data_IF_518083776517
#
_entry.id   IF_518083776517
#
_cell.length_a   1.000
_cell.length_b   1.000
_cell.length_c   1.000
_cell.angle_alpha   90.00
_cell.angle_beta   90.00
_cell.angle_gamma   90.00
#
_symmetry.space_group_name_H-M   'P 1'
#
loop_
_entity.id
_entity.type
_entity.pdbx_description
1 polymer ?
#
# COMPACT_ATOMS: atom_id res chain seq x y z
N UNK A 1 -31.88 41.95 -27.02
CA UNK A 1 -32.72 41.09 -25.73
C UNK A 1 -31.68 40.19 -25.38
N UNK A 2 -31.68 39.86 -24.16
CA UNK A 2 -30.95 39.19 -23.44
C UNK A 2 -31.32 37.66 -23.83
N UNK A 3 -30.41 36.39 -23.81
CA UNK A 3 -30.57 35.29 -23.15
C UNK A 3 -29.40 34.57 -22.86
N UNK A 4 -29.14 34.48 -21.10
CA UNK A 4 -28.74 33.81 -20.84
C UNK A 4 -28.95 32.47 -20.35
N UNK A 5 -28.03 31.72 -20.80
CA UNK A 5 -27.56 29.73 -20.77
C UNK A 5 -26.87 29.18 -19.82
N UNK A 6 -27.13 29.59 -18.33
CA UNK A 6 -26.62 28.78 -17.09
C UNK A 6 -26.80 27.41 -17.33
N UNK A 7 -25.50 26.55 -17.85
CA UNK A 7 -25.54 24.88 -18.36
C UNK A 7 -24.16 25.01 -16.90
N UNK A 8 -24.72 23.97 -15.85
CA UNK A 8 -23.97 23.42 -15.16
C UNK A 8 -23.21 22.22 -15.40
N UNK A 9 -22.00 22.63 -14.31
CA UNK A 9 -20.93 21.82 -14.44
C UNK A 9 -21.26 20.92 -14.18
N UNK A 10 -21.03 19.43 -14.74
CA UNK A 10 -22.13 18.11 -14.57
C UNK A 10 -20.25 17.53 -14.34
N UNK A 11 -20.00 17.57 -13.22
CA UNK A 11 -19.11 16.26 -12.17
C UNK A 11 -19.90 15.21 -12.32
N UNK A 12 -19.11 14.50 -13.20
CA UNK A 12 -19.61 13.16 -13.29
C UNK A 12 -18.02 12.26 -12.90
N UNK A 13 -18.29 11.73 -11.81
CA UNK A 13 -17.54 10.67 -11.00
C UNK A 13 -18.57 10.09 -10.07
N UNK A 14 -19.16 8.91 -9.72
CA UNK A 14 -19.50 8.31 -8.54
C UNK A 14 -18.44 9.01 -6.97
N UNK A 15 -18.97 10.35 -6.53
CA UNK A 15 -18.52 10.78 -5.40
C UNK A 15 -18.63 9.50 -4.22
N UNK A 16 -18.03 9.05 -4.19
CA UNK A 16 -17.89 7.45 -3.49
C UNK A 16 -17.97 7.68 -1.93
N UNK A 17 -18.95 7.86 -1.27
CA UNK A 17 -19.62 8.66 0.07
C UNK A 17 -18.28 8.52 0.92
N UNK A 18 -17.68 9.72 1.30
CA UNK A 18 -16.51 9.47 2.41
C UNK A 18 -17.38 9.31 3.62
N UNK A 19 -17.40 8.18 4.12
CA UNK A 19 -17.73 8.25 5.66
C UNK A 19 -16.84 8.78 6.75
N UNK A 20 -17.44 9.71 7.00
CA UNK A 20 -16.27 10.26 8.23
C UNK A 20 -15.20 9.70 8.80
N UNK A 21 -15.95 8.26 9.23
CA UNK A 21 -15.05 7.18 9.92
C UNK A 21 -14.52 6.49 8.80
N UNK A 22 -14.40 6.27 7.89
CA UNK A 22 -13.57 5.86 6.60
C UNK A 22 -12.26 6.72 7.09
N UNK A 23 -12.58 7.88 6.32
CA UNK A 23 -11.13 8.71 6.15
C UNK A 23 -10.48 8.83 7.60
N UNK A 24 -10.83 9.18 8.69
CA UNK A 24 -10.17 8.80 9.75
C UNK A 24 -9.64 7.78 10.04
N UNK A 25 -9.97 6.29 9.82
CA UNK A 25 -9.13 5.44 9.93
C UNK A 25 -8.29 4.84 8.67
N UNK A 26 -8.06 5.72 7.58
CA UNK A 26 -7.16 6.04 6.31
C UNK A 26 -6.25 6.76 6.66
N UNK A 27 -6.03 7.75 7.81
CA UNK A 27 -5.41 8.47 8.24
C UNK A 27 -4.57 7.64 9.21
N UNK A 28 -5.42 6.60 9.79
CA UNK A 28 -4.54 6.05 11.03
C UNK A 28 -3.70 5.25 10.58
N UNK A 29 -3.94 4.86 9.30
CA UNK A 29 -3.09 3.98 8.41
C UNK A 29 -1.72 4.71 8.00
N UNK A 30 -1.68 5.98 8.03
CA UNK A 30 -0.57 7.07 8.04
C UNK A 30 -0.08 6.80 8.99
N UNK A 31 0.15 6.40 10.21
CA UNK A 31 0.75 7.02 11.26
C UNK A 31 1.89 5.58 11.53
N UNK A 32 1.56 4.38 11.22
CA UNK A 32 2.72 3.55 11.03
C UNK A 32 3.38 3.79 9.35
N UNK A 33 3.09 4.69 8.17
CA UNK A 33 3.72 4.87 7.20
C UNK A 33 4.84 5.82 7.69
N UNK A 34 4.67 6.67 8.47
CA UNK A 34 5.34 7.92 8.81
C UNK A 34 6.36 7.28 9.62
N UNK A 35 5.70 6.09 10.87
CA UNK A 35 6.93 5.70 11.54
C UNK A 35 7.94 5.27 10.17
N UNK A 36 7.86 3.88 9.74
CA UNK A 36 8.45 3.80 8.56
C UNK A 36 9.44 4.04 8.39
N UNK A 37 8.53 5.35 7.36
CA UNK A 37 9.60 6.58 6.65
C UNK A 37 10.65 6.78 7.71
N UNK A 38 10.41 7.46 8.72
CA UNK A 38 11.25 7.51 9.61
C UNK A 38 12.60 7.07 10.74
N UNK A 39 12.04 5.98 10.08
CA UNK A 39 13.06 4.57 10.74
C UNK A 39 13.65 4.21 9.64
N UNK A 40 13.59 4.35 8.50
CA UNK A 40 14.71 4.20 7.25
C UNK A 40 15.26 5.41 7.01
N UNK A 41 14.78 6.72 7.27
CA UNK A 41 15.51 7.70 7.86
C UNK A 41 16.57 7.97 8.62
N UNK A 42 16.28 7.35 9.82
CA UNK A 42 17.29 6.95 10.21
C UNK A 42 18.12 6.68 10.29
N UNK A 43 18.14 5.38 9.57
CA UNK A 43 18.97 4.47 9.40
C UNK A 43 19.92 5.48 8.12
N UNK A 44 19.62 5.89 7.26
CA UNK A 44 20.23 6.54 6.58
C UNK A 44 21.14 8.07 7.07
N UNK A 45 20.40 8.29 7.80
CA UNK A 45 21.04 9.62 8.66
C UNK A 45 22.05 9.01 9.59
N UNK A 46 22.49 7.92 10.09
CA UNK A 46 23.42 7.39 10.72
C UNK A 46 23.03 7.14 12.50
N UNK A 47 21.65 7.98 12.56
CA UNK A 47 20.87 7.97 13.89
C UNK A 47 20.83 6.73 14.65
N UNK A 48 21.55 6.26 15.36
CA UNK A 48 21.39 5.13 16.21
C UNK A 48 20.36 5.34 17.37
N UNK A 49 19.25 4.53 16.80
CA UNK A 49 17.52 4.16 17.80
C UNK A 49 17.38 2.87 18.30
N UNK A 50 18.40 2.13 18.10
CA UNK A 50 18.46 0.68 17.90
C UNK A 50 19.74 0.10 18.03
N UNK A 51 20.20 -0.66 18.62
CA UNK A 51 21.90 -0.95 18.60
C UNK A 51 22.09 -1.71 17.31
N UNK A 52 21.45 -1.90 16.78
CA UNK A 52 21.42 -2.40 15.43
C UNK A 52 21.37 -1.87 14.14
N UNK A 53 21.70 -1.31 13.34
CA UNK A 53 21.42 -0.68 11.75
C UNK A 53 20.67 -1.15 11.27
N UNK A 54 20.37 -2.74 11.13
CA UNK A 54 19.73 -3.73 10.44
C UNK A 54 18.11 -3.83 10.41
N UNK A 55 17.93 -3.39 12.17
CA UNK A 55 16.53 -3.22 12.67
C UNK A 55 15.68 -2.20 12.36
N UNK A 56 16.70 -0.88 11.88
CA UNK A 56 15.32 0.63 11.42
C UNK A 56 14.91 0.45 10.03
N UNK A 57 15.96 -0.58 9.14
CA UNK A 57 15.39 -1.02 7.91
C UNK A 57 14.35 -1.35 7.72
N UNK A 58 14.49 -2.75 8.65
CA UNK A 58 13.59 -4.33 8.34
C UNK A 58 12.29 -3.86 9.32
N UNK A 59 12.37 -3.36 10.38
CA UNK A 59 11.31 -2.65 10.91
C UNK A 59 10.56 -1.84 10.49
N UNK A 60 11.13 -0.46 9.58
CA UNK A 60 10.51 0.65 8.91
C UNK A 60 9.83 -0.26 7.34
N UNK A 61 10.37 -1.50 6.52
CA UNK A 61 10.25 -2.05 5.74
C UNK A 61 8.97 -2.73 5.89
N UNK A 62 8.54 -3.04 7.26
CA UNK A 62 7.58 -4.23 8.04
C UNK A 62 6.53 -3.32 7.79
N UNK A 63 6.73 -1.74 8.57
CA UNK A 63 5.63 -0.66 9.00
C UNK A 63 4.95 -0.39 7.50
N UNK A 64 6.20 -0.25 7.04
CA UNK A 64 5.18 0.27 4.94
C UNK A 64 4.58 -0.66 4.78
N UNK A 65 4.92 -1.63 4.55
CA UNK A 65 4.49 -2.73 4.38
C UNK A 65 2.73 -3.31 4.95
N UNK A 66 2.89 -2.90 5.84
CA UNK A 66 1.84 -2.78 7.01
C UNK A 66 0.69 -1.95 6.86
N UNK A 67 0.67 -0.66 7.00
CA UNK A 67 0.39 0.61 6.07
C UNK A 67 -0.49 0.31 5.02
N UNK A 68 0.56 -0.64 3.58
CA UNK A 68 -0.32 -0.50 2.51
C UNK A 68 -1.88 -1.52 2.73
N UNK A 69 -0.71 -2.77 3.36
CA UNK A 69 -1.90 -3.81 3.62
C UNK A 69 -3.41 -3.36 4.10
N UNK A 70 -3.12 -2.76 5.46
CA UNK A 70 -4.73 -2.24 6.12
C UNK A 70 -5.14 -0.86 5.34
N UNK A 71 -4.31 -0.26 4.91
CA UNK A 71 -4.98 0.90 4.15
C UNK A 71 -6.24 0.29 2.83
N UNK A 72 -5.82 -0.80 2.26
CA UNK A 72 -6.03 -1.77 1.38
C UNK A 72 -7.23 -2.52 1.64
N UNK A 73 -7.10 -2.97 3.21
CA UNK A 73 -8.30 -3.71 3.67
C UNK A 73 -9.46 -2.27 3.91
N UNK A 74 -9.15 -1.23 4.01
CA UNK A 74 -9.97 -0.16 4.26
C UNK A 74 -10.87 0.12 3.68
N UNK A 75 -9.87 0.28 2.21
CA UNK A 75 -10.42 0.48 0.63
C UNK A 75 -11.00 -0.71 0.18
N UNK A 76 -11.37 -1.65 1.07
CA UNK A 76 -12.24 -3.11 0.15
C UNK A 76 -10.79 -3.61 -1.02
N UNK A 77 -10.07 -2.91 -1.14
CA UNK A 77 -9.01 -3.56 -1.88
C UNK A 77 -8.10 -5.04 -1.33
N UNK A 78 -9.19 -5.93 -1.51
CA UNK A 78 -8.63 -7.11 -1.13
C UNK A 78 -7.48 -8.29 -1.94
N UNK A 79 -7.40 -8.10 -3.08
CA UNK A 79 -6.03 -8.74 -3.63
C UNK A 79 -4.96 -8.13 -3.34
N UNK A 80 -5.40 -6.35 -3.15
CA UNK A 80 -3.84 -5.61 -3.14
C UNK A 80 -3.38 -5.83 -1.67
N UNK A 81 -4.25 -5.88 -0.87
CA UNK A 81 -4.18 -6.32 0.18
C UNK A 81 -3.50 -7.24 0.83
N UNK A 82 -3.67 -8.66 0.44
CA UNK A 82 -3.76 -10.22 0.25
C UNK A 82 -1.93 -10.05 -0.60
N UNK A 83 -1.92 -9.50 -1.56
CA UNK A 83 -0.44 -8.76 -2.23
C UNK A 83 0.64 -8.48 -1.26
N UNK A 84 -0.12 -7.09 -0.42
CA UNK A 84 1.29 -6.32 0.30
C UNK A 84 1.25 -7.55 1.86
N UNK A 85 0.77 -8.01 2.08
CA UNK A 85 0.48 -8.23 3.34
C UNK A 85 1.06 -10.14 3.40
N UNK A 86 1.63 -11.00 1.61
CA UNK A 86 1.89 -11.83 1.55
C UNK A 86 3.60 -11.35 1.33
N UNK A 87 3.87 -10.08 1.24
CA UNK A 87 5.47 -9.52 0.77
C UNK A 87 5.85 -9.42 2.66
N UNK A 88 4.84 -8.51 3.22
CA UNK A 88 5.40 -8.48 4.97
C UNK A 88 5.33 -10.19 5.56
N UNK A 89 4.54 -11.01 5.15
CA UNK A 89 4.94 -12.48 5.82
C UNK A 89 5.96 -12.70 4.81
N UNK A 90 6.06 -13.14 3.87
CA UNK A 90 7.72 -13.03 3.59
C UNK A 90 9.03 -13.15 4.15
N UNK A 91 8.90 -11.56 4.28
CA UNK A 91 9.71 -10.97 5.13
C UNK A 91 10.03 -11.57 6.36
N UNK A 92 9.09 -11.43 7.34
CA UNK A 92 9.27 -12.14 8.50
C UNK A 92 9.26 -13.48 8.71
N UNK A 93 9.21 -14.41 8.01
CA UNK A 93 9.51 -15.77 7.65
C UNK A 93 10.68 -15.40 7.49
N UNK A 94 11.58 -14.98 6.45
CA UNK A 94 13.25 -14.93 6.30
C UNK A 94 13.70 -14.45 7.60
N UNK A 95 13.37 -13.43 8.34
CA UNK A 95 13.96 -12.72 9.26
C UNK A 95 13.76 -13.46 10.80
N UNK A 96 12.16 -14.73 10.88
CA UNK A 96 12.21 -15.29 12.55
C UNK A 96 12.98 -16.99 11.80
N UNK A 97 13.25 -17.17 10.56
CA UNK A 97 13.32 -18.70 10.19
C UNK A 97 14.41 -18.85 9.08
N UNK A 98 15.91 -18.51 9.81
CA UNK A 98 17.03 -18.61 8.91
C UNK A 98 17.33 -20.21 8.28
N UNK A 99 16.72 -20.80 8.09
CA UNK A 99 16.36 -22.30 7.55
C UNK A 99 16.60 -22.41 6.04
N UNK A 100 17.57 -22.47 5.32
CA UNK A 100 17.39 -22.61 3.77
C UNK A 100 15.49 -22.66 3.18
N UNK A 101 15.39 -23.92 3.46
CA UNK A 101 13.79 -24.39 3.05
C UNK A 101 12.78 -23.13 3.72
N UNK A 102 13.09 -22.63 4.75
CA UNK A 102 11.98 -21.46 4.88
C UNK A 102 12.43 -20.40 4.34
N UNK A 103 13.42 -19.73 3.97
CA UNK A 103 13.87 -18.76 3.11
C UNK A 103 13.44 -19.19 1.26
N UNK A 104 13.61 -20.40 1.63
CA UNK A 104 12.74 -20.62 -0.25
C UNK A 104 11.34 -20.91 -0.04
N UNK A 105 10.60 -21.13 0.88
CA UNK A 105 9.65 -21.01 0.60
C UNK A 105 8.98 -19.39 0.99
N UNK A 106 9.52 -18.55 1.68
CA UNK A 106 9.58 -16.97 1.48
C UNK A 106 9.38 -16.60 0.18
N UNK A 107 10.36 -16.63 -0.15
CA UNK A 107 10.94 -16.45 -1.56
C UNK A 107 9.81 -16.73 -2.44
N UNK A 108 9.37 -18.20 -2.58
CA UNK A 108 7.91 -18.48 -3.07
C UNK A 108 6.89 -17.54 -2.71
N UNK A 109 6.50 -17.74 -1.69
CA UNK A 109 5.56 -16.85 -1.13
C UNK A 109 5.79 -15.28 -1.39
N UNK A 110 6.39 -14.51 -1.71
CA UNK A 110 6.55 -13.20 -1.67
C UNK A 110 6.86 -12.84 -3.49
N UNK A 111 7.10 -14.21 -3.96
CA UNK A 111 6.55 -13.82 -5.77
C UNK A 111 5.35 -14.06 -6.08
N UNK A 112 4.63 -14.83 -5.63
CA UNK A 112 3.19 -14.87 -5.05
C UNK A 112 2.59 -13.68 -4.49
N UNK A 113 3.09 -12.97 -4.28
CA UNK A 113 2.56 -11.39 -3.22
C UNK A 113 2.87 -10.93 -5.06
N UNK A 114 3.90 -10.74 -5.34
CA UNK A 114 4.69 -10.09 -6.02
C UNK A 114 3.45 -9.64 -7.13
N UNK A 115 2.88 -11.37 -7.93
CA UNK A 115 2.16 -11.68 -8.94
C UNK A 115 1.00 -11.07 -8.64
N UNK A 116 0.29 -10.89 -7.83
CA UNK A 116 -1.20 -10.34 -6.80
C UNK A 116 -1.31 -9.13 -7.35
N UNK A 117 -0.28 -8.19 -6.67
CA UNK A 117 0.14 -6.73 -7.03
C UNK A 117 0.38 -6.51 -8.77
N UNK A 118 1.12 -7.33 -9.01
CA UNK A 118 1.17 -6.91 -10.62
C UNK A 118 0.00 -7.51 -11.39
N UNK A 119 -0.91 -8.27 -11.05
CA UNK A 119 -2.24 -8.54 -12.47
C UNK A 119 -3.39 -7.32 -11.85
N UNK A 120 -3.03 -6.70 -10.42
CA UNK A 120 -4.22 -5.77 -10.10
C UNK A 120 -3.97 -4.40 -10.96
N UNK A 121 -2.56 -4.15 -10.36
CA UNK A 121 -1.92 -3.04 -11.16
C UNK A 121 -2.26 -2.89 -12.88
N UNK A 122 -2.30 -3.50 -13.29
CA UNK A 122 -2.36 -3.94 -15.08
C UNK A 122 -3.82 -4.03 -14.88
N UNK A 123 -4.67 -4.49 -14.28
CA UNK A 123 -6.36 -4.44 -14.54
C UNK A 123 -6.46 -2.75 -14.13
N UNK A 124 -6.31 -2.50 -13.23
CA UNK A 124 -6.36 -0.90 -12.82
C UNK A 124 -6.07 -0.15 -14.22
N UNK A 125 -4.86 -0.33 -14.63
CA UNK A 125 -3.94 0.44 -15.78
C UNK A 125 -5.15 0.55 -16.95
N UNK A 126 -5.71 -1.18 -17.56
CA UNK A 126 -6.54 -1.43 -18.00
C UNK A 126 -7.98 -0.55 -18.36
N UNK A 127 -8.43 -0.63 -17.35
CA UNK A 127 -9.21 0.18 -17.02
C UNK A 127 -9.24 1.68 -16.93
N UNK A 128 -8.28 2.10 -16.40
CA UNK A 128 -7.97 4.27 -17.10
C UNK A 128 -8.24 3.96 -18.25
N UNK A 129 -6.99 3.29 -18.79
CA UNK A 129 -7.01 3.83 -20.29
C UNK A 129 -7.74 3.37 -21.30
N UNK A 130 -8.83 2.70 -20.96
CA UNK A 130 -10.14 2.39 -21.93
C UNK A 130 -10.97 3.75 -21.31
N UNK A 131 -11.43 4.23 -20.40
CA UNK A 131 -11.89 5.51 -19.82
C UNK A 131 -11.12 6.54 -20.39
N UNK A 132 -9.79 6.74 -20.72
CA UNK A 132 -9.46 7.76 -21.40
C UNK A 132 -9.47 7.91 -22.72
N UNK A 133 -9.81 6.66 -23.97
CA UNK A 133 -9.99 7.15 -24.91
C UNK A 133 -11.49 7.16 -25.06
N UNK A 134 -12.44 7.03 -23.91
CA UNK A 134 -13.58 7.70 -24.30
C UNK A 134 -14.32 9.02 -24.15
N UNK A 135 -12.82 9.75 -23.45
CA UNK A 135 -13.14 10.76 -23.23
C UNK A 135 -12.82 12.05 -24.30
#
# INVERSE_FOLDING_TARGET
MTKKTTSKSKSTGPARKSTPGRNLLLTLTLVPLIIGILLIGAWVLEIDIFDEPQLHVTVGILFFLLSFAISNVLQKRWMLAAGWGLLMGADIIILAWLHVWAQAAAIAVGAVGLVFLGIEFYRQYQVNRKESLKK
#
